data_IF_175480037228
#
_entry.id   IF_175480037228
#
_cell.length_a   1.000
_cell.length_b   1.000
_cell.length_c   1.000
_cell.angle_alpha   90.00
_cell.angle_beta   90.00
_cell.angle_gamma   90.00
#
_symmetry.space_group_name_H-M   'P 1'
#
loop_
_entity.id
_entity.type
_entity.pdbx_description
1 polymer ?
#
# COMPACT_ATOMS: atom_id res chain seq x y z
N UNK A 1 11.42 -1.43 -1.00
CA UNK A 1 10.71 -2.55 -0.85
C UNK A 1 10.00 -2.90 -2.58
N UNK A 2 11.06 -4.01 -3.04
CA UNK A 2 10.46 -4.60 -4.63
C UNK A 2 9.80 -5.69 -4.65
N UNK A 3 8.57 -5.22 -5.43
CA UNK A 3 7.95 -6.38 -6.47
C UNK A 3 8.26 -6.56 -7.86
N UNK A 4 8.42 -8.13 -7.83
CA UNK A 4 9.08 -8.30 -9.16
C UNK A 4 8.18 -9.46 -9.81
N UNK A 5 8.16 -8.93 -11.20
CA UNK A 5 7.38 -9.66 -11.89
C UNK A 5 8.17 -10.33 -13.15
N UNK A 6 7.91 -11.60 -14.06
CA UNK A 6 8.23 -11.98 -15.17
C UNK A 6 8.95 -10.85 -16.11
N UNK A 7 8.35 -9.48 -16.31
CA UNK A 7 9.04 -8.51 -17.03
C UNK A 7 9.27 -7.35 -16.77
N UNK A 8 9.06 -6.78 -15.40
CA UNK A 8 8.72 -6.02 -14.87
C UNK A 8 9.19 -5.60 -13.10
N UNK A 9 9.61 -4.66 -12.63
CA UNK A 9 9.90 -4.38 -11.45
C UNK A 9 9.57 -3.24 -10.92
N UNK A 10 9.05 -3.03 -9.58
CA UNK A 10 8.89 -1.84 -8.81
C UNK A 10 9.38 -1.97 -7.89
N UNK A 11 10.41 -0.70 -7.37
CA UNK A 11 10.94 -0.44 -6.14
C UNK A 11 9.87 0.34 -4.97
N UNK A 12 9.05 0.18 -4.07
CA UNK A 12 7.91 0.95 -3.52
C UNK A 12 8.79 1.16 -2.40
N UNK A 13 8.83 2.66 -1.91
CA UNK A 13 9.40 3.65 -1.12
C UNK A 13 8.32 3.91 -0.10
N UNK A 14 8.38 3.68 1.22
CA UNK A 14 7.60 4.18 2.45
C UNK A 14 7.72 4.88 2.80
N UNK A 15 6.67 6.10 3.54
CA UNK A 15 7.28 7.11 4.63
C UNK A 15 6.16 7.42 5.32
N UNK A 16 6.40 7.77 6.59
CA UNK A 16 5.31 8.05 7.62
C UNK A 16 3.98 8.56 7.12
N UNK A 17 4.43 9.85 6.53
CA UNK A 17 3.48 10.34 5.81
C UNK A 17 2.36 9.73 5.08
N UNK A 18 3.41 8.33 3.79
CA UNK A 18 1.96 7.37 3.78
C UNK A 18 1.49 6.72 4.45
N UNK A 19 2.06 6.47 5.77
CA UNK A 19 0.93 5.61 6.79
C UNK A 19 0.06 6.22 7.31
N UNK A 20 -0.17 7.00 7.51
CA UNK A 20 -1.11 7.80 8.06
C UNK A 20 -2.61 7.80 7.03
N UNK A 21 -1.82 8.61 5.48
CA UNK A 21 -2.63 8.25 4.39
C UNK A 21 -3.27 7.04 4.19
N UNK A 22 -2.66 5.82 4.10
CA UNK A 22 -2.96 4.12 3.69
C UNK A 22 -4.19 3.55 5.31
N UNK A 23 -4.14 4.31 6.56
CA UNK A 23 -4.90 4.51 7.28
C UNK A 23 -6.32 4.59 7.46
N UNK A 24 -6.32 5.80 6.73
CA UNK A 24 -7.58 6.41 6.14
C UNK A 24 -7.91 7.31 7.54
N UNK A 25 -7.39 8.14 7.99
CA UNK A 25 -7.44 9.05 9.30
C UNK A 25 -6.82 9.72 9.23
N UNK A 26 -7.09 11.07 9.96
CA UNK A 26 -6.63 12.35 10.19
C UNK A 26 -6.12 12.24 12.08
N UNK A 27 -4.41 12.20 12.23
CA UNK A 27 -4.31 12.21 13.89
C UNK A 27 -3.68 13.69 13.99
N UNK A 28 -4.67 14.54 14.98
CA UNK A 28 -4.12 15.63 15.26
C UNK A 28 -2.68 16.50 15.55
N UNK A 29 -1.63 15.10 15.77
CA UNK A 29 -0.20 15.44 16.02
C UNK A 29 0.61 15.50 14.64
N UNK A 30 -0.26 15.41 13.87
CA UNK A 30 0.31 15.05 12.48
C UNK A 30 0.77 13.61 12.03
N UNK A 31 1.13 12.98 10.70
CA UNK A 31 1.39 12.24 10.42
C UNK A 31 3.04 11.06 10.56
N UNK A 32 4.22 11.86 11.12
CA UNK A 32 5.00 12.03 11.53
C UNK A 32 5.25 10.74 13.22
N UNK A 33 3.87 11.70 13.94
CA UNK A 33 3.53 11.16 15.45
C UNK A 33 2.92 10.36 15.20
N UNK A 34 2.03 10.09 14.10
CA UNK A 34 0.99 9.11 13.87
C UNK A 34 1.57 7.64 13.89
N UNK A 35 2.61 7.61 13.18
CA UNK A 35 3.79 6.60 12.81
C UNK A 35 3.94 6.25 13.74
N UNK A 36 5.01 7.14 14.73
CA UNK A 36 5.82 6.76 15.85
C UNK A 36 4.67 6.00 17.00
N UNK A 37 3.69 6.73 17.29
CA UNK A 37 2.35 6.56 18.10
C UNK A 37 1.97 4.90 17.74
N UNK A 38 2.09 4.51 16.39
CA UNK A 38 1.66 3.38 16.38
C UNK A 38 2.88 2.00 16.01
N UNK A 39 3.75 2.52 16.13
CA UNK A 39 4.88 1.58 16.43
C UNK A 39 5.53 1.07 17.93
N UNK A 40 5.09 2.39 18.57
CA UNK A 40 5.04 2.42 20.16
C UNK A 40 3.84 1.78 20.63
N UNK A 41 2.61 1.48 19.85
CA UNK A 41 1.60 1.43 20.67
C UNK A 41 0.69 2.41 21.38
N UNK A 42 1.17 3.45 21.03
CA UNK A 42 0.76 4.55 22.18
C UNK A 42 -0.46 5.64 21.11
N UNK A 43 -0.87 4.96 20.05
CA UNK A 43 -1.79 5.82 19.51
C UNK A 43 -2.87 6.35 20.55
N UNK A 44 -3.33 7.84 20.53
CA UNK A 44 -4.06 8.59 21.34
C UNK A 44 -5.49 8.42 20.22
N UNK A 45 -6.54 7.88 20.83
CA UNK A 45 -7.48 7.34 20.11
C UNK A 45 -8.35 9.12 20.08
N UNK A 46 -8.35 9.66 20.73
CA UNK A 46 -9.27 11.38 20.96
C UNK A 46 -8.34 12.12 20.19
N UNK A 47 -7.51 12.11 19.68
CA UNK A 47 -6.53 12.55 18.49
C UNK A 47 -7.12 12.21 16.88
N UNK A 48 -7.42 11.08 16.78
CA UNK A 48 -7.60 10.45 15.67
C UNK A 48 -9.37 10.92 14.71
N UNK A 49 -8.97 11.38 13.67
CA UNK A 49 -10.57 12.05 13.27
C UNK A 49 -11.12 10.95 11.93
N UNK A 50 -11.78 11.17 11.69
CA UNK A 50 -12.42 10.17 10.04
C UNK A 50 -12.49 11.40 9.78
N UNK A 51 -11.71 10.95 7.95
CA UNK A 51 -11.87 12.03 7.00
C UNK A 51 -13.34 12.27 6.67
N UNK A 52 -13.27 13.92 6.07
CA UNK A 52 -14.58 14.24 5.64
C UNK A 52 -15.08 13.43 4.35
N UNK A 53 -13.79 13.30 3.42
CA UNK A 53 -13.97 12.31 2.28
C UNK A 53 -14.68 11.25 2.03
N UNK A 54 -15.07 10.83 3.64
CA UNK A 54 -15.88 9.26 3.30
C UNK A 54 -14.76 8.18 2.98
N UNK A 55 -13.76 7.91 3.29
CA UNK A 55 -13.00 7.10 2.91
C UNK A 55 -12.28 6.38 4.38
N UNK A 56 -12.55 6.67 4.86
CA UNK A 56 -12.06 5.83 6.14
C UNK A 56 -12.58 4.52 6.59
N UNK A 57 -13.26 4.72 6.81
CA UNK A 57 -14.82 3.30 7.24
C UNK A 57 -13.95 2.25 5.98
N UNK A 58 -13.69 2.33 4.68
CA UNK A 58 -13.36 1.85 3.25
C UNK A 58 -11.91 1.32 3.53
N UNK A 59 -10.94 2.46 3.96
CA UNK A 59 -9.46 1.91 3.92
C UNK A 59 -9.56 0.87 5.57
N UNK A 60 -10.40 0.57 6.40
CA UNK A 60 -10.23 0.39 7.71
C UNK A 60 -10.80 -1.22 7.43
N UNK A 61 -11.84 -1.20 6.57
CA UNK A 61 -12.37 -2.61 6.06
C UNK A 61 -10.93 -3.42 5.53
N UNK A 62 -10.02 -3.12 4.88
CA UNK A 62 -9.40 -4.08 4.44
C UNK A 62 -7.95 -3.71 4.80
N UNK A 63 -7.49 -2.87 5.39
CA UNK A 63 -6.36 -2.74 6.13
C UNK A 63 -6.08 -3.65 7.09
N UNK A 64 -6.57 -4.66 7.59
CA UNK A 64 -6.57 -5.90 8.67
C UNK A 64 -5.44 -6.77 7.53
N UNK A 65 -6.38 -7.14 6.31
CA UNK A 65 -5.35 -7.77 5.21
C UNK A 65 -4.29 -7.21 4.29
N UNK A 66 -3.73 -5.92 5.10
CA UNK A 66 -2.91 -5.69 3.90
C UNK A 66 -1.42 -6.20 3.68
N UNK A 67 -1.45 -7.50 4.83
CA UNK A 67 -0.55 -8.51 5.06
C UNK A 67 -0.35 -9.41 3.73
N UNK A 68 -1.52 -10.04 3.20
CA UNK A 68 -2.16 -10.53 2.07
C UNK A 68 -1.23 -9.76 1.07
N UNK A 69 -0.97 -8.80 0.99
CA UNK A 69 0.21 -7.73 -0.54
C UNK A 69 1.41 -8.53 0.00
N UNK A 70 2.01 -9.30 1.16
CA UNK A 70 3.54 -9.50 0.79
C UNK A 70 3.43 -11.55 0.67
N UNK A 71 2.32 -12.02 0.02
CA UNK A 71 2.04 -13.50 0.06
C UNK A 71 2.42 -13.78 -1.62
N UNK A 72 2.00 -15.39 -1.88
CA UNK A 72 2.06 -15.54 -3.23
C UNK A 72 0.56 -15.05 -4.29
N UNK A 73 -0.21 -14.60 -3.97
CA UNK A 73 -1.13 -14.19 -4.83
C UNK A 73 -1.30 -12.74 -4.72
N UNK A 74 -0.32 -12.09 -5.23
CA UNK A 74 -0.48 -10.28 -5.34
C UNK A 74 -0.04 -9.98 -6.99
N UNK A 75 -1.11 -9.47 -7.76
CA UNK A 75 -0.41 -8.88 -8.85
C UNK A 75 -0.12 -7.60 -9.02
N UNK A 76 0.93 -7.25 -9.87
CA UNK A 76 1.62 -6.21 -9.82
C UNK A 76 0.82 -5.61 -11.29
N UNK A 77 -0.47 -4.10 -11.12
CA UNK A 77 -0.74 -3.81 -12.27
C UNK A 77 0.31 -2.64 -13.27
N UNK A 78 -0.08 -2.64 -14.50
CA UNK A 78 0.18 -1.16 -14.86
C UNK A 78 -0.80 -0.04 -14.48
N UNK A 79 -0.30 1.31 -15.49
CA UNK A 79 -1.65 2.31 -14.49
C UNK A 79 -2.85 2.74 -14.70
N UNK A 80 -3.61 3.19 -14.24
CA UNK A 80 -5.20 2.66 -14.49
C UNK A 80 -5.99 3.45 -13.56
N UNK A 81 -7.17 3.59 -13.70
CA UNK A 81 -7.99 4.76 -12.90
C UNK A 81 -9.39 3.61 -12.64
N UNK A 82 -9.46 3.91 -11.10
CA UNK A 82 -10.57 3.22 -10.68
C UNK A 82 -11.23 4.43 -9.71
N UNK A 83 -12.29 4.49 -9.59
CA UNK A 83 -13.40 6.17 -9.51
C UNK A 83 -12.84 6.93 -10.07
N UNK A 84 -12.97 7.94 -9.18
CA UNK A 84 -11.86 9.35 -9.38
C UNK A 84 -10.19 9.18 -9.38
N UNK A 85 -9.42 8.02 -8.82
CA UNK A 85 -8.26 8.00 -8.46
C UNK A 85 -7.07 7.74 -9.91
N UNK A 86 -6.55 8.09 -10.08
CA UNK A 86 -5.40 7.44 -11.45
C UNK A 86 -4.21 7.49 -9.69
N UNK A 87 -3.60 5.98 -11.41
CA UNK A 87 -2.47 5.27 -10.59
C UNK A 87 -2.09 4.86 -11.67
N UNK A 88 -0.11 4.93 -11.18
CA UNK A 88 0.77 4.53 -12.03
C UNK A 88 1.09 3.32 -11.93
N UNK A 89 0.98 2.59 -11.13
CA UNK A 89 0.93 1.32 -10.79
C UNK A 89 0.02 0.51 -9.83
N UNK A 90 -0.20 -0.75 -9.50
CA UNK A 90 -0.92 -1.29 -8.23
C UNK A 90 -0.84 -2.19 -7.65
N UNK A 91 -0.44 -2.89 -6.63
CA UNK A 91 -0.24 -4.15 -5.80
C UNK A 91 -1.69 -4.50 -5.73
N UNK A 92 -2.35 -5.80 -6.21
CA UNK A 92 -3.66 -5.97 -6.13
C UNK A 92 -3.64 -7.61 -5.32
N UNK A 93 -4.65 -8.21 -4.61
CA UNK A 93 -4.57 -9.48 -4.46
C UNK A 93 -5.72 -10.02 -5.84
N UNK A 94 -4.73 -11.47 -5.93
CA UNK A 94 -5.86 -12.19 -6.84
C UNK A 94 -6.75 -12.19 -7.02
N UNK A 95 -7.59 -12.19 -5.40
CA UNK A 95 -8.99 -12.21 -5.17
C UNK A 95 -9.64 -10.87 -5.16
N UNK A 96 -9.43 -9.56 -5.41
CA UNK A 96 -9.72 -8.65 -5.84
C UNK A 96 -10.08 -8.03 -4.56
N UNK A 97 -9.53 -8.39 -3.07
CA UNK A 97 -9.85 -8.19 -2.10
C UNK A 97 -9.63 -6.62 -1.29
N UNK A 98 -8.47 -6.55 -2.11
CA UNK A 98 -7.94 -4.84 -1.79
C UNK A 98 -6.92 -4.76 -3.01
N UNK A 99 -6.21 -3.44 -3.36
CA UNK A 99 -5.53 -3.36 -3.57
C UNK A 99 -4.27 -1.74 -3.36
N UNK A 100 -3.09 -1.50 -3.26
CA UNK A 100 -2.38 -0.59 -2.94
C UNK A 100 -1.78 0.08 -4.25
N UNK A 101 -2.60 1.59 -4.78
CA UNK A 101 -2.26 2.01 -5.51
C UNK A 101 -0.97 2.67 -5.11
N UNK A 102 0.04 3.45 -6.46
CA UNK A 102 0.91 3.46 -6.47
C UNK A 102 1.49 4.46 -6.91
N UNK A 103 1.98 6.00 -6.91
CA UNK A 103 2.39 6.95 -7.44
C UNK A 103 3.42 6.64 -8.22
N UNK A 104 3.99 6.80 -9.26
CA UNK A 104 5.50 7.62 -9.37
C UNK A 104 5.73 9.04 -9.11
N UNK A 105 6.37 9.25 -9.02
CA UNK A 105 7.36 10.73 -8.70
C UNK A 105 8.69 11.31 -9.45
N UNK A 106 8.86 12.04 -9.55
CA UNK A 106 10.27 12.69 -10.16
C UNK A 106 11.43 11.77 -9.58
N UNK A 107 11.21 11.15 -8.48
CA UNK A 107 12.57 10.55 -7.56
C UNK A 107 12.11 9.00 -7.58
N UNK A 108 10.98 8.23 -7.51
CA UNK A 108 10.19 7.60 -7.15
C UNK A 108 9.27 6.71 -6.60
N UNK A 109 8.64 5.65 -6.54
CA UNK A 109 7.32 5.12 -6.58
C UNK A 109 6.60 4.87 -5.02
N UNK A 110 6.07 5.64 -4.68
CA UNK A 110 5.36 5.82 -3.21
C UNK A 110 4.20 5.04 -3.12
N UNK A 111 3.75 4.51 -2.37
CA UNK A 111 2.53 4.64 -1.71
C UNK A 111 1.18 5.98 -1.88
N UNK A 112 0.28 5.60 -3.09
CA UNK A 112 -0.73 6.45 -3.10
C UNK A 112 -2.09 6.20 -2.36
N UNK A 113 -2.90 5.14 -2.09
CA UNK A 113 -3.98 4.63 -1.15
C UNK A 113 -4.29 3.54 -1.58
N UNK A 114 -4.92 2.70 -0.59
CA UNK A 114 -5.28 1.88 0.01
C UNK A 114 -6.95 1.46 -0.27
N UNK A 115 -7.08 0.93 -1.12
CA UNK A 115 -8.63 0.19 -1.62
C UNK A 115 -9.34 -1.13 -1.45
N UNK A 116 -10.66 -0.68 -0.90
CA UNK A 116 -11.36 -1.70 -0.59
C UNK A 116 -11.77 -2.33 -1.89
N UNK A 117 -11.51 -3.51 -3.03
CA UNK A 117 -12.04 -4.04 -3.63
C UNK A 117 -13.34 -5.10 -3.96
N UNK A 118 -13.54 -5.49 -3.01
CA UNK A 118 -14.57 -6.47 -2.19
C UNK A 118 -16.16 -6.15 -2.77
N UNK A 119 -16.26 -5.15 -3.02
CA UNK A 119 -17.88 -4.43 -3.62
C UNK A 119 -17.45 -4.00 -5.06
N UNK A 120 -16.14 -4.30 -5.72
CA UNK A 120 -16.67 -3.66 -7.12
C UNK A 120 -15.86 -4.78 -8.21
N UNK A 121 -16.48 -4.84 -9.54
CA UNK A 121 -16.30 -6.08 -9.96
C UNK A 121 -14.92 -5.94 -10.75
N UNK A 122 -14.46 -4.74 -11.43
CA UNK A 122 -13.62 -4.03 -12.47
C UNK A 122 -12.33 -3.33 -11.73
N UNK A 123 -11.16 -3.94 -11.53
CA UNK A 123 -9.59 -3.62 -11.38
C UNK A 123 -8.95 -3.84 -12.08
N UNK A 124 -8.22 -3.14 -13.03
CA UNK A 124 -7.19 -3.62 -13.80
C UNK A 124 -6.61 -4.99 -13.58
N UNK A 125 -6.34 -5.82 -14.66
CA UNK A 125 -5.32 -6.98 -14.40
C UNK A 125 -3.84 -6.35 -14.39
N UNK A 126 -3.27 -7.68 -13.99
CA UNK A 126 -1.51 -7.25 -13.52
C UNK A 126 -0.72 -8.64 -13.80
N UNK A 127 0.64 -8.70 -14.04
CA UNK A 127 1.00 -9.89 -13.77
C UNK A 127 1.25 -10.36 -12.40
N UNK A 128 1.46 -11.75 -12.32
CA UNK A 128 1.78 -12.50 -11.02
C UNK A 128 3.48 -11.64 -10.77
N UNK A 129 3.10 -11.35 -9.43
CA UNK A 129 4.28 -11.48 -8.79
C UNK A 129 5.14 -12.54 -8.87
N UNK A 130 6.24 -12.73 -8.49
CA UNK A 130 7.12 -13.86 -8.88
C UNK A 130 8.10 -13.74 -7.18
N UNK A 131 8.63 -12.23 -7.25
CA UNK A 131 9.37 -12.15 -5.86
C UNK A 131 9.31 -10.77 -5.42
N UNK A 132 9.60 -10.74 -3.45
CA UNK A 132 9.21 -9.53 -3.18
C UNK A 132 10.39 -9.47 -1.95
N UNK A 133 10.84 -8.75 -1.99
CA UNK A 133 11.98 -8.79 -1.07
C UNK A 133 12.77 -7.03 -0.69
N UNK A 134 13.04 -6.89 0.60
CA UNK A 134 13.93 -5.35 0.85
C UNK A 134 15.47 -5.54 1.03
N UNK A 135 15.67 -4.45 0.55
CA UNK A 135 17.49 -4.27 0.70
C UNK A 135 17.99 -3.25 1.63
N UNK A 136 18.67 -4.05 2.76
CA UNK A 136 19.17 -2.93 3.74
C UNK A 136 19.96 -2.30 3.02
N UNK A 137 19.65 -0.93 3.71
CA UNK A 137 20.51 0.76 3.07
C UNK A 137 21.87 0.55 3.35
N UNK A 138 22.66 0.03 4.57
CA UNK A 138 24.06 -0.03 4.14
C UNK A 138 24.37 -0.98 3.81
N UNK A 139 24.40 -2.13 4.44
CA UNK A 139 24.73 -3.79 3.85
C UNK A 139 24.65 -4.44 3.04
N UNK A 140 23.21 -3.65 2.16
CA UNK A 140 22.17 -3.77 0.76
C UNK A 140 22.19 -5.37 0.70
N UNK A 141 21.92 -5.90 1.58
CA UNK A 141 21.82 -7.46 2.53
C UNK A 141 20.13 -7.48 2.03
N UNK A 142 19.44 -8.38 1.06
CA UNK A 142 18.50 -8.70 0.27
C UNK A 142 17.86 -9.45 1.86
N UNK A 143 16.34 -9.14 1.63
CA UNK A 143 14.91 -10.30 2.95
C UNK A 143 13.81 -10.26 1.87
N UNK A 144 14.00 -11.79 1.62
CA UNK A 144 13.01 -12.02 1.20
C UNK A 144 11.89 -12.38 1.91
N UNK A 145 10.88 -11.90 1.20
CA UNK A 145 9.45 -12.30 1.59
C UNK A 145 8.65 -13.22 0.98
N UNK A 146 9.07 -13.26 -0.20
CA UNK A 146 8.66 -13.84 -1.33
C UNK A 146 9.60 -14.40 -2.57
N UNK A 147 9.49 -15.30 -2.72
CA UNK A 147 10.70 -16.21 -4.22
C UNK A 147 10.18 -17.65 -4.49
N UNK A 148 9.65 -17.43 -5.50
CA UNK A 148 9.29 -18.37 -5.78
C UNK A 148 10.22 -18.84 -7.21
#
# INVERSE_FOLDING_TARGET
MYYETEIESVELHFSPTNFMHLCGVDYQKGAGSFFDDCLNRHVIIDELKIKKDGTTMQKLQVLGSIEELLGKHVHLTGSGRYLYLEFDYALRTRKQILALTLKETSRKIVPQSLLDLKRKTVFPKGQKVISIYSKHLQTSELFYYLKD
#
